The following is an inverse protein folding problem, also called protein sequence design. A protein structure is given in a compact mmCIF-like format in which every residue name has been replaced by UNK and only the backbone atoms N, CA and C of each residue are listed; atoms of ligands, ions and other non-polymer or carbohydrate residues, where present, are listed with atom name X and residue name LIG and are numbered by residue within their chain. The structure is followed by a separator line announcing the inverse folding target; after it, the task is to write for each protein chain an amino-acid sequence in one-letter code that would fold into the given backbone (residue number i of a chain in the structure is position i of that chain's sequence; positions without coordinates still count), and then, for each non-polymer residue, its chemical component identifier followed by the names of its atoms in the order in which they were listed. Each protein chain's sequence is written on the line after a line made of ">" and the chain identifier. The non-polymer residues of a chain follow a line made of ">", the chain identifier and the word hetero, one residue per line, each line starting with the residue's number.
data_IF_220149362504
#
_entry.id   IF_220149362504
#
_cell.length_a   1.000
_cell.length_b   1.000
_cell.length_c   1.000
_cell.angle_alpha   90.00
_cell.angle_beta   90.00
_cell.angle_gamma   90.00
#
_symmetry.space_group_name_H-M   'P 1'
#
loop_
_entity.id
_entity.type
_entity.pdbx_description
1 polymer ?
#
# COMPACT_ATOMS: atom_id res chain seq x y z
N UNK A 1 -13.45 1.86 -9.70
CA UNK A 1 -13.39 0.10 -10.26
C UNK A 1 -12.94 -0.69 -9.51
N UNK A 2 -13.33 -0.81 -7.78
CA UNK A 2 -12.48 -1.98 -7.31
C UNK A 2 -13.16 -1.24 -5.29
N UNK A 3 -13.24 -2.35 -5.04
CA UNK A 3 -14.01 -2.40 -3.42
C UNK A 3 -13.26 -2.34 -2.23
N UNK A 4 -12.37 -2.23 -2.53
CA UNK A 4 -10.58 -1.87 -1.77
C UNK A 4 -10.47 -0.15 -1.01
N UNK A 5 -10.80 -0.63 0.46
CA UNK A 5 -10.66 0.44 1.15
C UNK A 5 -9.26 1.00 1.66
N UNK A 6 -8.52 1.07 0.42
CA UNK A 6 -7.05 1.79 0.48
C UNK A 6 -7.02 3.28 0.77
N UNK A 7 -6.16 3.90 2.05
CA UNK A 7 -6.34 4.62 1.68
C UNK A 7 -4.39 5.40 1.26
N UNK A 8 -4.76 7.28 0.80
CA UNK A 8 -3.11 7.44 0.42
C UNK A 8 -2.13 7.15 1.79
N UNK A 9 -2.32 6.90 2.89
CA UNK A 9 -1.43 5.98 3.85
C UNK A 9 -0.74 4.66 3.63
N UNK A 10 -2.22 3.89 3.09
CA UNK A 10 -1.64 2.92 3.04
C UNK A 10 -0.54 3.17 2.10
N UNK A 11 -0.70 3.62 0.80
CA UNK A 11 0.34 3.83 -0.50
C UNK A 11 1.88 4.23 0.18
N UNK A 12 1.80 5.52 1.33
CA UNK A 12 2.76 6.29 1.83
C UNK A 12 3.59 4.98 2.37
N UNK A 13 3.14 3.64 3.40
CA UNK A 13 3.87 2.99 4.05
C UNK A 13 4.08 1.65 3.19
N UNK A 14 3.53 1.32 2.35
CA UNK A 14 3.84 0.22 1.27
C UNK A 14 5.17 0.52 0.19
N UNK A 15 4.99 2.05 -0.19
CA UNK A 15 6.25 2.59 -0.39
C UNK A 15 7.51 2.66 0.08
N UNK A 16 7.54 2.65 1.58
CA UNK A 16 8.60 2.59 2.35
C UNK A 16 8.76 0.88 2.70
N UNK A 17 8.22 0.05 2.63
CA UNK A 17 8.88 -1.03 2.89
C UNK A 17 9.17 -1.42 1.51
N UNK A 18 9.07 -1.45 0.20
CA UNK A 18 9.43 -1.94 -0.86
C UNK A 18 10.87 -1.17 -1.16
N UNK A 19 10.69 -0.12 -0.92
CA UNK A 19 12.43 1.09 -0.84
C UNK A 19 13.33 0.09 -0.06
N UNK A 20 12.91 -0.26 0.94
CA UNK A 20 13.51 -0.71 2.17
C UNK A 20 13.90 -2.00 1.50
N UNK A 21 13.02 -2.87 1.13
CA UNK A 21 13.46 -4.21 0.16
C UNK A 21 14.48 -4.03 -0.92
N UNK A 22 14.21 -2.05 -1.90
CA UNK A 22 15.06 -2.39 -2.47
C UNK A 22 16.19 -1.62 -2.38
N UNK A 23 16.68 -1.60 -1.28
CA UNK A 23 18.45 -0.61 -0.87
C UNK A 23 19.00 -2.17 -0.36
N UNK A 24 17.83 -2.92 0.09
CA UNK A 24 18.68 -4.51 0.56
C UNK A 24 19.06 -5.40 -0.95
N UNK A 25 18.19 -5.56 -1.70
CA UNK A 25 18.31 -6.09 -2.83
C UNK A 25 18.80 -5.80 -4.15
N UNK A 26 18.89 -4.28 -4.77
CA UNK A 26 18.74 -3.72 -5.81
C UNK A 26 19.46 -2.10 -5.48
N UNK A 27 20.23 -2.00 -4.89
CA UNK A 27 20.79 -1.17 -4.15
C UNK A 27 20.10 0.33 -4.20
N UNK A 28 18.57 0.16 -3.95
CA UNK A 28 17.58 1.01 -3.89
C UNK A 28 17.19 1.28 -5.32
N UNK A 29 17.10 1.00 -6.28
CA UNK A 29 16.86 1.00 -7.52
C UNK A 29 15.27 -0.02 -7.65
N UNK A 30 14.54 1.34 -7.54
CA UNK A 30 12.79 1.50 -8.05
C UNK A 30 11.81 2.04 -8.57
N UNK A 31 11.25 1.82 -9.05
CA UNK A 31 10.31 2.51 -10.11
C UNK A 31 8.95 2.36 -10.08
N UNK A 32 8.07 2.68 -9.63
CA UNK A 32 6.83 2.82 -9.87
C UNK A 32 6.38 3.66 -11.60
N UNK A 33 5.28 2.64 -11.65
CA UNK A 33 4.31 2.87 -13.03
C UNK A 33 3.02 3.15 -12.93
N UNK A 34 2.52 3.98 -13.08
CA UNK A 34 0.98 4.27 -12.95
C UNK A 34 0.24 3.32 -13.43
N UNK A 35 -0.65 3.18 -13.35
CA UNK A 35 -1.29 1.92 -14.17
C UNK A 35 -2.99 2.19 -14.28
N UNK A 36 -4.19 1.87 -13.02
CA UNK A 36 -5.01 2.28 -12.68
C UNK A 36 -4.94 3.46 -11.70
N UNK A 37 -6.01 4.47 -12.38
CA UNK A 37 -6.41 4.91 -10.98
C UNK A 37 -7.79 6.31 -11.39
N UNK A 38 -8.93 5.75 -10.76
CA UNK A 38 -10.22 6.36 -11.27
C UNK A 38 -10.90 7.40 -10.51
N UNK A 39 -10.22 7.25 -9.33
CA UNK A 39 -10.76 8.50 -8.35
C UNK A 39 -9.95 10.13 -9.25
N UNK A 40 -10.79 10.82 -9.38
CA UNK A 40 -10.07 12.29 -9.43
C UNK A 40 -9.78 12.85 -8.51
N UNK A 41 -10.14 12.97 -7.03
CA UNK A 41 -10.02 13.09 -6.17
C UNK A 41 -8.69 12.21 -5.60
N UNK A 42 -9.13 10.76 -5.44
CA UNK A 42 -7.69 10.08 -4.44
C UNK A 42 -6.96 9.88 -4.97
N UNK A 43 -6.89 9.60 -6.56
CA UNK A 43 -5.43 9.63 -7.33
C UNK A 43 -4.26 10.22 -6.55
N UNK A 44 -4.71 11.70 -7.29
CA UNK A 44 -3.70 12.34 -6.75
C UNK A 44 -2.52 12.20 -5.29
N UNK A 45 -3.63 11.77 -4.35
CA UNK A 45 -3.17 12.07 -3.09
C UNK A 45 -2.14 10.64 -2.90
N UNK A 46 -2.77 9.79 -3.73
CA UNK A 46 -2.12 7.85 -3.43
C UNK A 46 -0.90 8.36 -4.22
N UNK A 47 -0.78 9.07 -5.51
CA UNK A 47 0.67 9.49 -6.04
C UNK A 47 1.50 10.40 -5.16
N UNK A 48 0.90 11.84 -4.61
CA UNK A 48 2.21 12.24 -3.32
C UNK A 48 2.20 11.29 -2.67
N UNK A 49 1.56 10.56 -1.93
CA UNK A 49 2.11 9.82 -0.58
C UNK A 49 3.23 8.84 -1.55
N UNK A 50 3.00 8.25 -2.25
CA UNK A 50 4.31 7.58 -2.74
C UNK A 50 5.70 8.31 -3.05
N UNK A 51 5.16 9.45 -3.71
CA UNK A 51 6.66 10.58 -3.47
C UNK A 51 6.97 10.85 -2.31
N UNK A 52 6.40 11.36 -1.23
CA UNK A 52 6.68 11.29 0.21
C UNK A 52 7.21 9.89 0.53
N UNK A 53 7.10 9.33 0.33
CA UNK A 53 7.41 7.81 0.59
C UNK A 53 8.94 7.32 0.01
N UNK A 54 8.95 7.64 -1.50
CA UNK A 54 10.23 7.88 -2.00
C UNK A 54 11.26 8.62 -1.54
N UNK A 55 11.16 9.90 -1.37
CA UNK A 55 11.66 10.81 -0.59
C UNK A 55 11.87 10.93 0.71
N UNK A 56 11.71 9.68 1.63
CA UNK A 56 11.55 9.68 3.31
C UNK A 56 11.59 10.95 3.70
N UNK A 57 10.12 11.64 3.47
CA UNK A 57 9.55 12.57 3.86
C UNK A 57 8.60 12.44 4.78
N UNK A 58 7.79 13.44 5.44
CA UNK A 58 6.21 12.96 6.07
C UNK A 58 5.44 12.89 5.57
N UNK A 59 4.58 12.51 5.74
CA UNK A 59 3.18 12.49 4.97
C UNK A 59 2.07 12.18 5.95
N UNK A 60 0.73 12.93 6.26
CA UNK A 60 -0.31 12.62 7.15
C UNK A 60 -1.55 12.11 6.45
N UNK A 61 -2.46 11.35 6.50
CA UNK A 61 -3.60 11.26 6.19
C UNK A 61 -4.37 12.35 6.03
N UNK A 62 -5.04 12.32 4.90
CA UNK A 62 -6.55 13.46 4.44
C UNK A 62 -7.36 13.18 5.71
N UNK A 63 -7.58 14.34 5.77
CA UNK A 63 -8.99 14.31 6.58
C UNK A 63 -9.95 13.08 6.42
N UNK A 64 -10.80 13.38 4.90
CA UNK A 64 -11.24 13.12 3.92
C UNK A 64 -11.17 11.61 3.86
N UNK A 65 -9.80 11.28 3.99
CA UNK A 65 -9.81 9.80 4.50
C UNK A 65 -9.31 8.77 5.77
N UNK A 66 -10.07 9.62 6.80
CA UNK A 66 -10.40 9.10 8.22
C UNK A 66 -11.39 8.06 8.02
N UNK A 67 -11.60 7.17 7.55
CA UNK A 67 -12.82 5.88 7.33
C UNK A 67 -12.77 5.29 8.97
N UNK A 68 -14.16 4.78 9.28
CA UNK A 68 -14.26 4.04 10.43
C UNK A 68 -14.13 2.60 9.80
N UNK A 69 -13.07 2.16 9.87
CA UNK A 69 -13.18 0.59 9.40
C UNK A 69 -14.14 -0.06 10.56
N UNK A 70 -15.38 -1.08 9.95
CA UNK A 70 -15.60 -1.85 10.65
C UNK A 70 -14.72 -3.09 10.91
N UNK A 71 -13.55 -3.50 11.14
CA UNK A 71 -12.60 -4.00 11.38
C UNK A 71 -13.12 -5.53 11.83
N UNK A 72 -14.36 -5.73 12.25
CA UNK A 72 -14.61 -7.23 13.20
C UNK A 72 -14.97 -8.30 11.90
N UNK A 73 -15.06 -7.92 10.67
CA UNK A 73 -16.45 -9.19 10.41
C UNK A 73 -15.50 -9.90 9.70
N UNK A 74 -13.89 -10.00 9.11
CA UNK A 74 -13.52 -10.79 8.25
C UNK A 74 -12.10 -11.64 8.96
N UNK A 75 -11.94 -11.67 9.60
CA UNK A 75 -10.71 -11.66 10.38
C UNK A 75 -9.74 -13.47 10.17
N UNK A 76 -10.63 -13.98 10.21
CA UNK A 76 -10.35 -15.01 9.97
C UNK A 76 -10.34 -14.93 8.69
N UNK A 77 -11.07 -14.73 7.38
CA UNK A 77 -10.80 -14.74 6.09
C UNK A 77 -9.57 -14.63 5.69
N UNK A 78 -8.88 -13.64 6.53
CA UNK A 78 -7.99 -12.75 6.34
C UNK A 78 -6.49 -13.78 6.51
N UNK A 79 -6.97 -14.28 8.08
CA UNK A 79 -5.66 -15.28 8.13
C UNK A 79 -5.78 -16.71 7.74
N UNK A 80 -6.53 -16.98 7.00
CA UNK A 80 -6.91 -18.05 5.90
C UNK A 80 -6.32 -18.10 4.47
N UNK A 81 -6.56 -16.36 4.00
CA UNK A 81 -5.79 -16.48 2.85
C UNK A 81 -4.22 -16.28 3.03
N UNK A 82 -3.70 -15.32 4.37
CA UNK A 82 -2.55 -15.22 4.54
C UNK A 82 -1.61 -16.15 4.99
N UNK A 83 -2.23 -17.45 5.20
CA UNK A 83 -1.66 -18.92 4.92
C UNK A 83 -2.16 -19.35 4.18
N UNK A 84 -2.43 -19.41 3.36
CA UNK A 84 -2.34 -20.06 1.77
C UNK A 84 -1.47 -19.24 1.43
N UNK A 85 -1.12 -18.05 1.24
CA UNK A 85 -0.36 -17.22 0.15
C UNK A 85 1.58 -17.53 1.21
N UNK A 86 1.37 -17.49 2.49
CA UNK A 86 2.86 -18.40 2.74
C UNK A 86 3.15 -19.96 2.37
N UNK A 87 2.16 -20.78 2.48
CA UNK A 87 2.20 -21.96 1.76
C UNK A 87 2.93 -22.49 0.37
N UNK A 88 1.84 -21.15 -0.22
CA UNK A 88 2.40 -21.06 -2.17
C UNK A 88 3.87 -20.76 -1.94
N UNK A 89 4.32 -19.49 -1.33
CA UNK A 89 5.57 -19.23 -1.19
C UNK A 89 6.83 -20.40 -0.59
N UNK A 90 6.75 -21.32 0.21
CA UNK A 90 7.20 -22.25 0.58
C UNK A 90 7.84 -22.95 -0.53
N UNK A 91 7.05 -23.17 -1.62
CA UNK A 91 6.87 -24.64 -2.86
C UNK A 91 7.80 -24.00 -4.12
N UNK A 92 8.28 -22.56 -3.38
CA UNK A 92 9.30 -21.73 -4.69
C UNK A 92 10.35 -21.28 -3.76
#
# INVERSE_FOLDING_TARGET
>A
MSNCNLTSLSYFRFTEKILKIAEEVSEGKLSFILEGGYSLIGLPFCVHAIIKGLLNEHFELPLFENLEFRYESKMEEIIKIKNSLKELLKNH
#
